data_IF_445380796774
#
_entry.id   IF_445380796774
#
_cell.length_a   1.000
_cell.length_b   1.000
_cell.length_c   1.000
_cell.angle_alpha   90.00
_cell.angle_beta   90.00
_cell.angle_gamma   90.00
#
_symmetry.space_group_name_H-M   'P 1'
#
loop_
_entity.id
_entity.type
_entity.pdbx_description
1 polymer ?
#
# COMPACT_ATOMS: atom_id res chain seq x y z
N UNK A 1 -11.95 61.94 -4.48
CA UNK A 1 -11.47 61.72 -6.26
C UNK A 1 -10.39 60.52 -6.04
N UNK A 2 -10.64 59.50 -6.80
CA UNK A 2 -9.98 58.38 -6.76
C UNK A 2 -8.81 58.48 -6.93
N UNK A 3 -7.40 57.54 -6.73
CA UNK A 3 -6.65 57.62 -7.63
C UNK A 3 -6.66 56.51 -8.32
N UNK A 4 -6.24 55.58 -9.10
CA UNK A 4 -6.84 54.25 -9.87
C UNK A 4 -5.47 53.23 -9.76
N UNK A 5 -5.68 52.38 -9.10
CA UNK A 5 -4.66 51.02 -8.57
C UNK A 5 -3.62 50.68 -9.88
N UNK A 6 -2.38 50.29 -9.30
CA UNK A 6 -1.37 50.45 -10.32
C UNK A 6 -1.88 48.48 -10.10
N UNK A 7 -1.87 48.66 -11.33
CA UNK A 7 -2.35 46.57 -11.91
C UNK A 7 -0.70 46.19 -12.63
N UNK A 8 0.75 46.26 -11.46
CA UNK A 8 1.59 45.52 -12.22
C UNK A 8 1.21 44.17 -12.83
N UNK A 9 1.29 43.73 -14.18
CA UNK A 9 1.12 42.46 -14.18
C UNK A 9 2.44 41.49 -14.61
N UNK A 10 3.13 41.91 -13.47
CA UNK A 10 4.67 40.59 -13.01
C UNK A 10 4.39 39.03 -14.08
N UNK A 11 5.19 38.88 -15.06
CA UNK A 11 4.81 37.83 -15.43
C UNK A 11 5.96 36.27 -14.80
N UNK A 12 6.08 35.84 -16.14
CA UNK A 12 6.64 34.39 -15.91
C UNK A 12 6.47 33.32 -14.55
N UNK A 13 6.17 32.15 -14.84
CA UNK A 13 6.75 31.40 -16.10
C UNK A 13 5.56 30.08 -16.28
N UNK A 14 4.75 30.08 -16.82
CA UNK A 14 4.15 29.36 -17.81
C UNK A 14 5.29 28.40 -18.49
N UNK A 15 5.44 27.07 -18.14
CA UNK A 15 6.35 26.42 -18.93
C UNK A 15 6.07 25.79 -20.14
N UNK A 16 6.58 26.58 -20.76
CA UNK A 16 6.13 27.12 -22.71
C UNK A 16 7.30 25.71 -23.19
N UNK A 17 7.24 24.53 -23.43
CA UNK A 17 7.75 23.93 -23.79
C UNK A 17 7.56 23.74 -25.23
N UNK A 18 8.68 24.26 -25.65
CA UNK A 18 8.85 24.52 -27.41
C UNK A 18 9.68 22.88 -28.18
N UNK A 19 8.66 22.18 -29.00
CA UNK A 19 9.35 21.06 -29.30
C UNK A 19 9.57 21.01 -30.90
N UNK A 20 10.87 20.86 -30.83
CA UNK A 20 11.56 20.65 -31.95
C UNK A 20 11.71 18.83 -32.36
N UNK A 21 10.58 18.35 -32.40
CA UNK A 21 10.29 17.25 -32.84
C UNK A 21 11.41 15.71 -32.26
N UNK A 22 11.39 15.35 -31.47
CA UNK A 22 12.13 14.61 -31.04
C UNK A 22 10.69 13.05 -29.70
N UNK A 23 11.02 12.29 -29.99
CA UNK A 23 10.59 11.10 -29.13
C UNK A 23 9.62 10.96 -28.20
N UNK A 24 8.31 11.01 -28.56
CA UNK A 24 6.99 10.45 -28.08
C UNK A 24 7.22 10.57 -26.30
N UNK A 25 7.22 11.60 -25.43
CA UNK A 25 7.10 12.37 -24.54
C UNK A 25 6.00 12.02 -23.29
N UNK A 26 5.12 10.89 -24.32
CA UNK A 26 3.45 10.45 -23.25
C UNK A 26 4.18 9.85 -22.37
N UNK A 27 3.74 9.42 -21.23
CA UNK A 27 3.44 8.61 -20.02
C UNK A 27 2.98 7.24 -20.59
N UNK A 28 3.90 6.23 -20.64
CA UNK A 28 3.62 5.40 -20.76
C UNK A 28 3.60 4.10 -19.39
N UNK A 29 2.80 2.88 -19.19
CA UNK A 29 2.70 2.16 -18.68
C UNK A 29 3.46 0.92 -18.96
N UNK A 30 4.31 0.30 -18.38
CA UNK A 30 5.16 -0.52 -18.35
C UNK A 30 4.47 -1.91 -18.22
N UNK A 31 4.41 -2.94 -19.45
CA UNK A 31 3.71 -4.09 -19.66
C UNK A 31 3.97 -5.29 -18.27
N UNK A 32 5.08 -5.06 -17.89
CA UNK A 32 5.70 -6.05 -16.90
C UNK A 32 5.36 -5.39 -15.55
N UNK A 33 6.13 -4.70 -14.92
CA UNK A 33 6.17 -4.10 -13.77
C UNK A 33 4.85 -3.07 -13.80
N UNK A 34 4.19 -2.49 -14.54
CA UNK A 34 3.45 -1.57 -14.17
C UNK A 34 3.56 -0.20 -13.63
N UNK A 35 4.66 0.12 -13.82
CA UNK A 35 4.61 1.33 -13.58
C UNK A 35 4.72 2.36 -14.49
N UNK A 36 4.29 3.70 -14.27
CA UNK A 36 3.89 4.62 -15.28
C UNK A 36 5.39 5.52 -15.70
N UNK A 37 6.15 5.42 -16.66
CA UNK A 37 7.45 6.32 -17.11
C UNK A 37 6.78 6.96 -18.57
N UNK A 38 7.85 8.40 -17.68
CA UNK A 38 8.13 9.00 -19.79
C UNK A 38 9.52 8.27 -20.21
N UNK A 39 8.99 7.72 -21.66
CA UNK A 39 10.23 7.35 -22.49
C UNK A 39 10.80 8.18 -22.88
N UNK A 40 11.97 8.03 -23.34
CA UNK A 40 12.81 9.16 -23.65
C UNK A 40 13.38 10.38 -23.16
N UNK A 41 13.16 10.30 -21.09
CA UNK A 41 13.46 10.99 -20.26
C UNK A 41 14.61 10.35 -19.55
N UNK A 42 15.77 10.78 -19.51
CA UNK A 42 17.06 9.76 -18.90
C UNK A 42 16.55 9.42 -17.25
N UNK A 43 16.01 10.28 -16.54
CA UNK A 43 16.22 10.15 -15.30
C UNK A 43 14.59 9.14 -14.86
N UNK A 44 13.74 9.37 -16.12
CA UNK A 44 12.28 8.60 -15.49
C UNK A 44 12.97 6.99 -16.00
N UNK A 45 13.76 7.34 -17.27
CA UNK A 45 14.05 5.43 -17.57
C UNK A 45 15.23 5.17 -16.67
N UNK A 46 16.09 5.53 -16.10
CA UNK A 46 16.48 5.27 -14.72
C UNK A 46 16.08 4.46 -13.40
N UNK A 47 14.82 5.38 -13.17
CA UNK A 47 13.94 5.00 -11.92
C UNK A 47 13.22 3.89 -12.32
N UNK A 48 12.58 3.33 -13.72
CA UNK A 48 12.14 2.79 -14.60
C UNK A 48 12.60 1.49 -14.33
N UNK A 49 14.30 1.92 -14.67
CA UNK A 49 15.04 0.52 -14.63
C UNK A 49 14.87 0.09 -13.30
N UNK A 50 15.68 0.69 -12.33
CA UNK A 50 16.10 0.38 -11.16
C UNK A 50 14.21 -0.61 -10.09
N UNK A 51 13.54 0.22 -10.46
CA UNK A 51 12.02 -0.45 -10.14
C UNK A 51 11.88 -2.03 -10.40
N UNK A 52 12.01 -1.90 -11.68
CA UNK A 52 11.51 -2.96 -12.99
C UNK A 52 12.81 -4.12 -11.79
N UNK A 53 13.63 -3.88 -11.63
CA UNK A 53 14.60 -4.83 -11.73
C UNK A 53 14.18 -5.31 -9.77
N UNK A 54 14.08 -4.49 -9.28
CA UNK A 54 13.50 -4.55 -7.72
C UNK A 54 12.16 -5.54 -7.67
N UNK A 55 10.87 -5.12 -8.22
CA UNK A 55 10.04 -5.68 -8.86
C UNK A 55 10.23 -7.34 -8.98
N UNK A 56 10.88 -7.63 -10.38
CA UNK A 56 10.82 -8.86 -10.93
C UNK A 56 12.15 -9.54 -9.83
N UNK A 57 13.23 -9.25 -8.91
CA UNK A 57 13.71 -10.02 -8.28
C UNK A 57 12.74 -10.28 -6.96
N UNK A 58 12.02 -9.55 -6.73
CA UNK A 58 11.54 -9.80 -5.07
C UNK A 58 12.13 -9.54 -4.02
N UNK A 59 11.22 -10.21 -2.83
CA UNK A 59 11.89 -10.40 -2.02
C UNK A 59 11.56 -12.25 -1.48
N UNK A 60 13.50 -12.71 -0.98
CA UNK A 60 13.69 -13.55 -1.60
C UNK A 60 13.22 -14.67 -0.16
N UNK A 61 12.60 -15.07 0.21
CA UNK A 61 12.10 -15.83 1.56
C UNK A 61 12.47 -17.54 1.48
N UNK A 62 13.32 -18.26 2.31
CA UNK A 62 13.67 -19.32 2.44
C UNK A 62 13.00 -20.25 3.63
N UNK A 63 12.06 -19.87 4.39
CA UNK A 63 11.79 -20.08 5.37
C UNK A 63 12.62 -19.70 7.16
N UNK A 64 11.36 -20.44 8.02
CA UNK A 64 12.43 -20.14 9.32
C UNK A 64 12.24 -21.40 9.79
N UNK A 65 12.92 -22.05 11.03
CA UNK A 65 12.94 -23.30 11.45
C UNK A 65 11.95 -23.49 11.95
N UNK A 66 11.08 -22.37 13.10
CA UNK A 66 9.71 -22.28 13.87
C UNK A 66 8.97 -21.17 12.84
N UNK A 67 7.89 -21.46 12.26
CA UNK A 67 7.19 -20.54 11.16
C UNK A 67 5.51 -21.48 12.15
N UNK A 68 4.79 -20.11 12.05
CA UNK A 68 3.73 -19.87 12.36
C UNK A 68 2.31 -19.86 11.29
N UNK A 69 2.20 -20.69 10.56
CA UNK A 69 1.75 -21.01 9.48
C UNK A 69 -0.24 -20.87 10.32
N UNK A 70 -1.02 -20.14 9.28
CA UNK A 70 -2.28 -19.60 9.82
C UNK A 70 -3.03 -20.23 8.86
N UNK A 71 -2.98 -20.26 7.26
CA UNK A 71 -3.46 -21.09 6.46
C UNK A 71 -2.63 -21.52 5.04
N UNK A 72 -2.74 -22.45 4.94
CA UNK A 72 -2.46 -23.28 3.36
C UNK A 72 -2.66 -22.40 2.57
N UNK A 73 -2.40 -22.05 1.23
CA UNK A 73 -2.64 -21.94 -0.03
C UNK A 73 -2.92 -22.35 -1.10
N UNK A 74 -3.20 -22.95 -2.64
CA UNK A 74 -3.20 -23.47 -3.72
C UNK A 74 -1.42 -22.86 -4.16
N UNK A 75 -1.19 -24.06 -4.65
CA UNK A 75 -0.31 -23.77 -5.30
C UNK A 75 1.16 -23.83 -4.46
N UNK A 76 1.10 -24.61 -3.52
CA UNK A 76 2.22 -24.67 -2.08
C UNK A 76 2.67 -23.39 -1.74
N UNK A 77 1.89 -21.89 -1.46
CA UNK A 77 2.47 -20.90 -0.40
C UNK A 77 1.28 -21.63 0.89
N UNK A 78 2.07 -20.02 1.77
CA UNK A 78 1.66 -20.10 2.60
C UNK A 78 1.56 -18.96 3.66
N UNK A 79 0.58 -18.73 4.42
CA UNK A 79 0.44 -17.22 5.28
C UNK A 79 0.73 -17.38 6.32
N UNK A 80 1.56 -16.49 7.05
CA UNK A 80 2.49 -16.55 8.36
C UNK A 80 2.13 -15.87 9.38
N UNK A 81 1.30 -15.63 10.49
CA UNK A 81 1.51 -14.65 11.24
C UNK A 81 2.97 -14.54 12.45
N UNK A 82 3.09 -13.16 11.92
CA UNK A 82 4.14 -12.72 12.95
C UNK A 82 3.65 -11.60 14.36
N UNK A 83 4.27 -12.22 15.10
CA UNK A 83 3.41 -11.53 17.03
C UNK A 83 4.78 -10.56 17.39
N UNK A 84 4.37 -9.81 17.79
CA UNK A 84 5.48 -8.71 18.66
C UNK A 84 6.42 -9.42 19.55
N UNK A 85 6.11 -10.36 20.32
CA UNK A 85 6.80 -11.51 21.12
C UNK A 85 7.86 -12.81 20.46
N UNK A 86 7.87 -12.37 19.14
CA UNK A 86 8.54 -13.30 17.74
C UNK A 86 9.76 -13.47 18.26
N UNK A 87 10.69 -14.22 17.74
CA UNK A 87 11.90 -13.92 17.27
C UNK A 87 12.71 -12.42 17.00
N UNK A 88 14.03 -11.71 17.07
CA UNK A 88 14.41 -10.72 16.02
C UNK A 88 14.48 -11.28 14.82
N UNK A 89 14.50 -12.18 14.20
CA UNK A 89 14.29 -12.54 12.94
C UNK A 89 13.22 -12.25 12.03
N UNK A 90 12.39 -12.97 12.82
CA UNK A 90 10.78 -12.61 12.26
C UNK A 90 10.87 -11.42 11.71
N UNK A 91 10.94 -10.47 12.48
CA UNK A 91 11.37 -9.46 12.91
C UNK A 91 12.25 -8.45 11.50
N UNK A 92 13.09 -8.81 11.44
CA UNK A 92 14.23 -8.49 10.38
C UNK A 92 13.58 -8.70 8.94
N UNK A 93 12.98 -9.69 9.13
CA UNK A 93 12.30 -10.33 7.86
C UNK A 93 11.20 -9.03 7.70
N UNK A 94 9.99 -9.22 8.30
CA UNK A 94 9.34 -7.87 8.31
C UNK A 94 9.58 -6.60 7.89
N UNK A 95 10.73 -6.24 8.86
CA UNK A 95 11.43 -4.76 8.56
C UNK A 95 11.79 -5.17 7.12
N UNK A 96 12.43 -6.23 6.33
CA UNK A 96 12.63 -5.81 5.06
C UNK A 96 11.65 -6.04 3.85
N UNK A 97 10.31 -6.77 4.48
CA UNK A 97 8.79 -6.41 3.26
C UNK A 97 8.28 -5.14 3.41
N UNK A 98 8.48 -4.70 4.54
CA UNK A 98 7.70 -3.20 4.70
C UNK A 98 8.58 -2.33 4.40
N UNK A 99 10.17 -2.17 4.07
CA UNK A 99 11.05 -1.36 3.69
C UNK A 99 10.83 -1.50 2.24
N UNK A 100 10.90 -2.56 1.66
CA UNK A 100 10.69 -2.96 0.28
C UNK A 100 9.03 -2.27 -0.16
N UNK A 101 7.99 -2.66 0.85
CA UNK A 101 6.69 -1.21 0.07
C UNK A 101 6.43 -0.11 0.30
N UNK A 102 7.73 0.24 1.13
CA UNK A 102 7.62 1.93 1.38
C UNK A 102 8.08 2.49 0.40
N UNK A 103 9.65 1.72 -0.30
CA UNK A 103 10.22 2.03 -1.94
C UNK A 103 9.54 1.95 -2.95
N UNK A 104 8.65 0.79 -2.67
CA UNK A 104 7.51 0.61 -4.37
C UNK A 104 6.26 1.84 -4.43
N UNK A 105 6.11 2.53 -2.90
CA UNK A 105 4.99 3.10 -2.98
C UNK A 105 5.51 4.39 -3.09
N UNK A 106 6.94 4.89 -2.83
CA UNK A 106 7.16 6.03 -2.40
C UNK A 106 7.17 6.67 -0.95
N UNK A 107 6.84 5.81 -0.30
CA UNK A 107 6.70 6.22 1.12
C UNK A 107 8.03 7.04 1.75
N UNK A 108 7.80 7.76 2.79
CA UNK A 108 8.88 7.56 3.58
C UNK A 108 9.26 6.86 4.38
N UNK A 109 10.64 6.20 4.71
CA UNK A 109 11.06 5.21 5.37
C UNK A 109 10.62 4.75 6.67
N UNK A 110 10.15 3.85 7.35
CA UNK A 110 9.47 3.74 8.61
C UNK A 110 7.66 4.36 8.64
N UNK A 111 7.48 4.63 7.24
CA UNK A 111 6.03 4.91 7.71
C UNK A 111 5.19 4.33 8.77
N UNK A 112 5.52 2.63 7.93
CA UNK A 112 4.28 1.87 8.44
C UNK A 112 4.87 1.00 9.31
N UNK A 113 6.35 1.39 10.02
CA UNK A 113 6.73 0.55 11.45
C UNK A 113 6.61 2.23 12.53
N UNK A 114 6.53 2.93 12.33
CA UNK A 114 6.54 4.32 12.81
C UNK A 114 5.10 4.34 13.88
N UNK A 115 5.28 4.02 14.83
CA UNK A 115 3.82 4.30 16.12
C UNK A 115 4.32 5.82 16.54
N UNK A 116 3.57 6.67 15.97
CA UNK A 116 2.90 7.47 17.16
C UNK A 116 1.68 7.61 17.28
N UNK A 117 1.08 7.66 18.56
CA UNK A 117 -0.17 7.63 18.93
C UNK A 117 -0.92 6.66 19.41
N UNK A 118 -2.07 6.42 20.56
CA UNK A 118 -2.89 5.64 20.71
C UNK A 118 -3.80 5.99 19.47
N UNK A 119 -4.49 4.68 19.01
CA UNK A 119 -5.66 4.54 18.19
C UNK A 119 -7.14 5.41 18.70
N UNK A 120 -7.44 6.37 18.38
CA UNK A 120 -8.57 6.94 19.02
C UNK A 120 -9.81 6.73 17.87
N UNK A 121 -11.04 5.70 18.53
CA UNK A 121 -12.27 5.19 17.69
C UNK A 121 -12.72 6.43 17.92
N UNK A 122 -13.31 7.40 17.71
CA UNK A 122 -14.20 7.99 17.22
C UNK A 122 -15.52 7.58 16.29
N UNK A 123 -16.36 7.11 16.43
CA UNK A 123 -18.13 7.12 15.74
C UNK A 123 -18.94 7.78 16.60
N UNK A 124 -19.90 8.64 15.51
CA UNK A 124 -21.18 8.86 16.16
C UNK A 124 -22.20 7.81 15.66
N UNK A 125 -22.16 6.89 15.32
CA UNK A 125 -22.66 5.11 15.51
C UNK A 125 -21.74 4.07 16.36
N UNK A 126 -22.08 3.41 17.49
CA UNK A 126 -21.26 2.10 17.83
C UNK A 126 -21.51 0.72 17.07
N UNK A 127 -20.33 1.18 15.89
CA UNK A 127 -20.02 -0.22 15.82
C UNK A 127 -18.46 -0.50 16.06
N UNK A 128 -18.33 -1.71 16.91
CA UNK A 128 -17.89 -2.40 17.57
C UNK A 128 -16.39 -2.72 16.49
N UNK A 129 -15.38 -2.19 15.95
CA UNK A 129 -13.99 -2.62 15.22
C UNK A 129 -13.20 -3.12 16.31
N UNK A 130 -13.23 -4.26 16.31
CA UNK A 130 -11.82 -5.41 17.06
C UNK A 130 -11.27 -6.03 16.21
N UNK A 131 -10.57 -5.70 15.11
CA UNK A 131 -9.60 -5.02 14.70
C UNK A 131 -8.89 -4.05 13.62
N UNK A 132 -8.14 -3.68 13.61
CA UNK A 132 -7.55 -2.48 12.83
C UNK A 132 -6.41 -3.28 11.62
N UNK A 133 -7.03 -2.93 10.46
CA UNK A 133 -5.79 -3.18 8.96
C UNK A 133 -5.20 -1.85 8.85
N UNK A 134 -3.80 -1.58 9.19
CA UNK A 134 -3.01 -0.90 9.25
C UNK A 134 -2.97 -0.85 8.02
N UNK A 135 -2.38 -1.92 7.62
CA UNK A 135 -1.49 -1.92 5.80
C UNK A 135 -1.92 -3.45 5.49
N UNK A 136 -2.89 -3.54 4.03
CA UNK A 136 -2.04 -4.40 3.51
C UNK A 136 -1.75 -4.26 1.97
N UNK A 137 -0.70 -5.16 1.55
CA UNK A 137 -0.22 -4.83 0.26
C UNK A 137 0.00 -6.61 -0.41
N UNK A 138 -0.21 -6.59 -1.26
CA UNK A 138 0.22 -7.71 -2.36
C UNK A 138 1.25 -7.45 -3.77
N UNK A 139 2.22 -7.57 -4.10
CA UNK A 139 2.84 -7.06 -5.35
C UNK A 139 1.90 -7.03 -6.24
N UNK A 140 2.12 -6.47 -7.17
CA UNK A 140 1.11 -6.14 -8.63
C UNK A 140 1.37 -7.17 -9.16
N UNK A 141 2.75 -7.68 -9.09
CA UNK A 141 2.68 -8.90 -10.48
C UNK A 141 1.74 -10.31 -10.10
N UNK A 142 1.19 -10.26 -8.92
CA UNK A 142 0.45 -11.46 -8.21
C UNK A 142 -1.04 -10.33 -7.81
N UNK A 143 -1.16 -9.59 -7.94
CA UNK A 143 -2.41 -8.51 -7.60
C UNK A 143 -3.86 -9.45 -8.39
N UNK A 144 -4.79 -9.22 -8.24
CA UNK A 144 -5.90 -9.44 -8.26
C UNK A 144 -5.88 -10.98 -8.96
N UNK A 145 -5.48 -11.90 -7.92
CA UNK A 145 -5.44 -13.09 -7.63
C UNK A 145 -5.99 -14.22 -6.59
N UNK A 146 -6.55 -12.50 -6.04
CA UNK A 146 -7.50 -12.93 -4.21
C UNK A 146 -6.44 -13.06 -3.61
N UNK A 147 -5.32 -13.33 -2.88
CA UNK A 147 -4.46 -12.70 -2.38
C UNK A 147 -4.60 -12.09 -1.24
N UNK A 148 -5.11 -10.50 -1.25
CA UNK A 148 -5.39 -10.01 -0.38
C UNK A 148 -6.77 -10.39 0.39
N UNK A 149 -7.33 -10.66 -0.39
CA UNK A 149 -9.03 -11.76 -0.07
C UNK A 149 -8.59 -12.67 0.75
N UNK A 150 -7.46 -13.51 1.17
CA UNK A 150 -6.97 -14.44 1.82
C UNK A 150 -6.13 -13.80 2.99
N UNK A 151 -5.31 -12.92 2.67
CA UNK A 151 -5.22 -12.30 3.93
C UNK A 151 -5.71 -11.75 5.00
N UNK A 152 -6.85 -11.28 4.66
CA UNK A 152 -7.98 -10.40 4.80
C UNK A 152 -8.71 -11.42 6.00
N UNK A 153 -8.69 -12.71 5.12
CA UNK A 153 -9.59 -14.32 5.99
C UNK A 153 -9.20 -14.30 7.15
N UNK A 154 -7.31 -14.78 6.83
CA UNK A 154 -6.47 -15.56 7.26
C UNK A 154 -6.17 -14.21 8.70
N UNK A 155 -6.46 -12.97 8.54
CA UNK A 155 -6.49 -12.04 9.51
C UNK A 155 -7.74 -12.18 10.70
N UNK A 156 -8.85 -11.93 9.87
CA UNK A 156 -9.99 -12.47 10.81
C UNK A 156 -10.58 -13.85 11.70
N UNK A 157 -9.46 -15.07 11.41
CA UNK A 157 -9.35 -16.12 11.83
C UNK A 157 -7.99 -16.32 12.76
N UNK A 158 -7.05 -15.45 12.81
CA UNK A 158 -5.86 -15.20 13.81
C UNK A 158 -5.97 -14.11 15.03
N UNK A 159 -7.02 -13.20 14.17
CA UNK A 159 -6.21 -11.92 15.22
C UNK A 159 -6.56 -12.23 16.46
N UNK A 160 -7.68 -12.75 16.99
CA UNK A 160 -8.39 -13.55 18.56
C UNK A 160 -8.37 -14.82 18.24
N UNK A 161 -7.49 -15.53 18.98
CA UNK A 161 -7.70 -16.84 19.59
C UNK A 161 -9.13 -17.62 19.93
N UNK A 162 -9.53 -18.00 18.90
CA UNK A 162 -10.95 -18.90 19.24
C UNK A 162 -12.50 -18.01 18.54
N UNK A 163 -11.60 -16.99 18.39
CA UNK A 163 -12.85 -16.20 17.32
C UNK A 163 -12.62 -15.79 15.95
N UNK A 164 -13.64 -16.51 15.02
CA UNK A 164 -13.44 -15.87 13.85
C UNK A 164 -14.68 -14.67 13.82
N UNK A 165 -13.54 -13.49 13.44
CA UNK A 165 -14.18 -12.16 13.22
C UNK A 165 -14.98 -11.57 12.42
N UNK A 166 -16.16 -11.73 12.07
CA UNK A 166 -17.06 -10.98 11.08
C UNK A 166 -16.44 -9.90 10.05
N UNK A 167 -16.93 -9.93 9.04
CA UNK A 167 -16.93 -9.35 8.37
C UNK A 167 -16.69 -7.13 8.48
N UNK A 168 -17.58 -7.04 9.15
CA UNK A 168 -18.42 -5.51 9.49
C UNK A 168 -17.64 -5.49 10.96
N UNK A 169 -16.86 -6.37 11.55
CA UNK A 169 -15.88 -6.38 12.75
C UNK A 169 -14.48 -5.51 12.52
N UNK A 170 -14.38 -5.47 10.87
CA UNK A 170 -13.08 -5.24 9.97
C UNK A 170 -12.47 -3.37 10.13
N UNK A 171 -11.68 -2.84 10.57
CA UNK A 171 -11.79 -1.86 10.17
C UNK A 171 -10.49 -1.14 9.63
N UNK A 172 -10.27 -0.20 8.79
CA UNK A 172 -9.32 -0.14 7.51
C UNK A 172 -8.80 1.18 8.00
N UNK A 173 -7.40 1.98 8.14
CA UNK A 173 -6.76 3.01 7.91
C UNK A 173 -6.56 3.20 6.87
N UNK A 174 -6.65 4.34 6.52
CA UNK A 174 -6.06 5.58 5.01
C UNK A 174 -5.95 4.66 3.79
N UNK A 175 -7.27 4.11 3.36
CA UNK A 175 -6.93 3.31 2.17
C UNK A 175 -6.46 4.68 0.77
N UNK A 176 -5.80 3.55 0.32
CA UNK A 176 -5.17 4.20 -1.07
C UNK A 176 -6.32 3.99 -1.92
N UNK A 177 -6.58 4.64 -3.51
CA UNK A 177 -7.83 4.14 -4.27
C UNK A 177 -7.96 2.41 -4.80
N UNK A 178 -6.65 1.78 -4.32
CA UNK A 178 -6.80 0.53 -4.94
C UNK A 178 -7.60 -0.36 -3.25
N UNK A 179 -6.89 0.34 -2.17
CA UNK A 179 -7.40 0.01 -1.01
C UNK A 179 -9.07 -0.03 -0.88
N UNK A 180 -9.34 0.91 -1.61
CA UNK A 180 -10.84 1.26 -1.41
C UNK A 180 -11.52 0.11 -2.23
N UNK A 181 -11.05 0.02 -2.96
CA UNK A 181 -11.39 -1.05 -4.35
C UNK A 181 -11.59 -2.43 -3.81
N UNK A 182 -10.52 -2.98 -2.85
CA UNK A 182 -10.34 -4.29 -2.47
C UNK A 182 -11.32 -3.95 -1.27
N UNK A 183 -11.26 -3.04 -0.56
CA UNK A 183 -12.72 -2.78 1.12
C UNK A 183 -13.43 -3.02 0.64
N UNK A 184 -14.42 -2.30 -0.68
CA UNK A 184 -15.26 -2.45 -1.37
C UNK A 184 -16.17 -3.46 -1.32
N UNK A 185 -15.17 -4.76 -2.48
CA UNK A 185 -15.17 -5.50 -2.99
C UNK A 185 -15.04 -6.76 -1.30
N UNK A 186 -14.47 -6.71 -0.72
CA UNK A 186 -14.71 -7.70 0.12
C UNK A 186 -15.62 -7.47 1.51
N UNK A 187 -16.15 -6.07 1.48
CA UNK A 187 -16.93 -6.24 2.63
C UNK A 187 -18.53 -6.45 1.93
N UNK A 188 -18.52 -6.37 0.65
CA UNK A 188 -19.93 -6.84 -0.05
C UNK A 188 -21.31 -5.74 -0.11
N UNK A 189 -20.81 -4.46 0.81
CA UNK A 189 -22.04 -3.67 1.08
C UNK A 189 -21.21 -2.70 1.36
N UNK A 190 -22.25 -1.59 0.00
CA UNK A 190 -21.81 0.17 0.02
C UNK A 190 -21.99 0.26 2.24
N UNK A 191 -20.47 0.68 2.73
CA UNK A 191 -21.27 1.10 3.87
C UNK A 191 -20.74 0.60 5.57
N UNK A 192 -20.09 -0.55 5.10
CA UNK A 192 -19.31 -1.03 6.05
C UNK A 192 -17.78 -1.01 6.13
N UNK A 193 -17.78 0.07 5.46
CA UNK A 193 -15.68 0.15 5.51
C UNK A 193 -15.78 1.24 6.54
N UNK A 194 -15.22 0.57 7.99
CA UNK A 194 -14.81 1.09 8.99
C UNK A 194 -13.48 2.15 8.88
N UNK A 195 -13.86 3.25 8.47
CA UNK A 195 -12.05 4.28 8.26
C UNK A 195 -11.74 4.75 9.53
N UNK A 196 -10.47 4.56 9.96
CA UNK A 196 -10.03 5.05 10.91
C UNK A 196 -8.90 6.01 10.56
N UNK A 197 -8.84 7.05 11.45
CA UNK A 197 -7.26 8.01 11.04
C UNK A 197 -6.08 7.00 11.65
N UNK A 198 -5.31 7.21 11.52
CA UNK A 198 -3.91 6.74 12.37
C UNK A 198 -3.65 8.08 12.10
N UNK A 199 -3.59 9.28 13.27
CA UNK A 199 -2.42 10.20 14.04
C UNK A 199 -1.19 9.68 14.11
#
# INVERSE_FOLDING_TARGET
>A
MVAPAVVSVSGLRQKLHLDFGQADFSVKSCSICRMQYAPGEPKDERTHAAYHAAVLTGIRFQGWQTERVVRHCPGGSRILLVQQADPPAHWRKVREVTKFMEEQLGFAATWIMSVPAPIFLRSSRRVIASCGVRAIWVSRLCARQGIATMLLDAARCSCIPGYIMPKGELAFSNLSEDGMGLASSYSGVEGIIQIYEAG
#
